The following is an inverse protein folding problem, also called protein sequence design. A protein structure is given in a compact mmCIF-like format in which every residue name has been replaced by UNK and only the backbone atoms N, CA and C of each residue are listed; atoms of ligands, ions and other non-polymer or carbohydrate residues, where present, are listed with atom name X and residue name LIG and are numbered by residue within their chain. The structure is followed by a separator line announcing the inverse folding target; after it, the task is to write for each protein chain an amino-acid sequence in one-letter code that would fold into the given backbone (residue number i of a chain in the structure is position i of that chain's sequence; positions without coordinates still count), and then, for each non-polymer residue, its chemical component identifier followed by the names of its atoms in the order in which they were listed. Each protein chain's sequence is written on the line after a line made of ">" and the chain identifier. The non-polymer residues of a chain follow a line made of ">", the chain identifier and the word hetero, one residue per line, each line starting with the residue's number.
data_IF_876163085860
#
_entry.id   IF_876163085860
#
_cell.length_a   1.000
_cell.length_b   1.000
_cell.length_c   1.000
_cell.angle_alpha   90.00
_cell.angle_beta   90.00
_cell.angle_gamma   90.00
#
_symmetry.space_group_name_H-M   'P 1'
#
loop_
_entity.id
_entity.type
_entity.pdbx_description
1 polymer ?
#
# COMPACT_ATOMS: atom_id res chain seq x y z
N UNK A 1 36.19 -38.45 59.91
CA UNK A 1 35.19 -38.69 59.13
C UNK A 1 34.30 -37.64 57.50
N UNK A 2 35.65 -37.78 56.93
CA UNK A 2 35.87 -36.74 55.99
C UNK A 2 35.43 -37.39 54.32
N UNK A 3 35.41 -39.11 54.18
CA UNK A 3 35.39 -39.78 53.39
C UNK A 3 33.56 -39.62 52.58
N UNK A 4 32.62 -39.02 52.90
CA UNK A 4 31.49 -39.20 52.79
C UNK A 4 31.23 -38.35 52.31
N UNK A 5 30.98 -37.11 52.50
CA UNK A 5 31.02 -35.64 52.14
C UNK A 5 30.82 -35.21 50.44
N UNK A 6 32.61 -35.56 49.65
CA UNK A 6 32.52 -35.85 48.57
C UNK A 6 31.38 -36.71 47.43
N UNK A 7 31.02 -37.76 48.17
CA UNK A 7 30.56 -39.06 47.52
C UNK A 7 28.76 -38.36 47.52
N UNK A 8 28.25 -37.42 48.64
CA UNK A 8 26.58 -37.13 48.13
C UNK A 8 26.72 -35.63 47.52
N UNK A 9 27.97 -34.48 47.72
CA UNK A 9 28.25 -33.86 46.73
C UNK A 9 28.35 -34.29 45.27
N UNK A 10 28.84 -35.08 44.97
CA UNK A 10 28.55 -35.76 43.56
C UNK A 10 27.22 -36.15 43.24
N UNK A 11 26.56 -37.21 44.40
CA UNK A 11 25.03 -37.27 43.93
C UNK A 11 24.58 -36.07 44.05
N UNK A 12 24.75 -34.81 44.43
CA UNK A 12 23.67 -33.81 44.12
C UNK A 12 23.94 -33.24 43.25
N UNK A 13 25.22 -32.88 42.45
CA UNK A 13 25.84 -32.62 41.43
C UNK A 13 24.62 -33.82 40.16
N UNK A 14 24.83 -34.94 40.08
CA UNK A 14 24.17 -35.92 39.33
C UNK A 14 23.05 -35.65 39.01
N UNK A 15 22.52 -35.22 40.28
CA UNK A 15 20.84 -35.19 40.06
C UNK A 15 20.52 -34.09 39.46
N UNK A 16 21.05 -32.76 39.73
CA UNK A 16 20.77 -31.66 39.55
C UNK A 16 21.02 -31.91 37.93
N UNK A 17 22.13 -31.99 37.37
CA UNK A 17 22.30 -32.34 36.15
C UNK A 17 20.91 -33.06 35.36
N UNK A 18 20.91 -34.17 35.94
CA UNK A 18 19.47 -35.35 35.81
C UNK A 18 18.58 -34.07 35.19
N UNK A 19 17.77 -33.20 36.39
CA UNK A 19 16.59 -32.49 36.24
C UNK A 19 16.81 -30.99 35.36
N UNK A 20 18.31 -31.00 35.24
CA UNK A 20 18.46 -29.81 34.03
C UNK A 20 18.23 -30.45 32.61
N UNK A 21 18.84 -32.07 32.25
CA UNK A 21 18.72 -32.23 31.40
C UNK A 21 17.07 -32.69 30.83
N UNK A 22 16.19 -32.28 32.02
CA UNK A 22 14.52 -33.24 31.59
C UNK A 22 14.20 -31.75 31.28
N UNK A 23 14.28 -30.98 31.92
CA UNK A 23 13.47 -29.17 32.00
C UNK A 23 14.06 -28.65 30.42
N UNK A 24 15.41 -29.02 29.95
CA UNK A 24 15.59 -28.38 28.71
C UNK A 24 14.77 -28.71 27.56
N UNK A 25 14.56 -29.79 27.11
CA UNK A 25 13.42 -29.72 25.62
C UNK A 25 12.32 -29.18 25.86
N UNK A 26 11.49 -29.53 26.83
CA UNK A 26 9.93 -28.56 26.92
C UNK A 26 10.62 -27.27 26.72
N UNK A 27 11.79 -26.48 27.29
CA UNK A 27 12.03 -25.47 27.53
C UNK A 27 12.41 -24.48 25.93
N UNK A 28 13.24 -25.61 25.08
CA UNK A 28 13.24 -25.42 24.03
C UNK A 28 12.32 -25.43 23.17
N UNK A 29 11.84 -26.25 22.62
CA UNK A 29 10.13 -26.38 22.14
C UNK A 29 9.67 -24.88 22.06
N UNK A 30 9.39 -24.58 23.41
CA UNK A 30 7.96 -23.09 23.29
C UNK A 30 9.21 -22.45 23.20
N UNK A 31 10.45 -22.26 23.52
CA UNK A 31 11.02 -21.04 23.20
C UNK A 31 10.99 -21.12 21.16
N UNK A 32 11.54 -22.09 20.27
CA UNK A 32 11.10 -22.26 19.12
C UNK A 32 10.01 -22.00 18.38
N UNK A 33 8.58 -22.37 19.09
CA UNK A 33 7.55 -22.35 18.52
C UNK A 33 6.84 -20.68 19.21
N UNK A 34 7.50 -20.24 20.16
CA UNK A 34 7.30 -18.95 19.83
C UNK A 34 7.92 -18.01 18.97
N UNK A 35 9.29 -18.11 18.64
CA UNK A 35 9.99 -17.51 17.46
C UNK A 35 9.60 -17.97 15.98
N UNK A 36 8.97 -19.21 15.92
CA UNK A 36 8.05 -19.21 14.61
C UNK A 36 6.92 -18.61 14.52
N UNK A 37 6.22 -18.34 15.75
CA UNK A 37 4.97 -17.68 15.75
C UNK A 37 5.63 -15.52 15.39
N UNK A 38 6.36 -15.35 16.28
CA UNK A 38 7.27 -13.94 16.15
C UNK A 38 6.97 -13.98 14.74
N UNK A 39 7.98 -14.95 14.02
CA UNK A 39 8.23 -14.39 12.54
C UNK A 39 7.62 -14.36 11.78
N UNK A 40 6.11 -15.38 11.94
CA UNK A 40 4.64 -15.27 11.15
C UNK A 40 4.20 -13.87 11.18
N UNK A 41 3.79 -13.25 12.88
CA UNK A 41 3.45 -11.80 13.03
C UNK A 41 3.56 -10.88 12.10
N UNK A 42 5.42 -11.07 12.49
CA UNK A 42 6.06 -9.93 12.04
C UNK A 42 6.18 -10.08 10.20
N UNK A 43 6.04 -11.00 9.53
CA UNK A 43 5.85 -10.85 8.47
C UNK A 43 4.41 -10.50 8.24
N UNK A 44 3.69 -10.81 8.36
CA UNK A 44 1.64 -10.35 8.41
C UNK A 44 2.30 -9.15 8.72
N UNK A 45 2.20 -8.15 9.50
CA UNK A 45 2.55 -6.80 9.93
C UNK A 45 3.22 -6.21 9.16
N UNK A 46 4.74 -6.50 8.09
CA UNK A 46 5.25 -6.03 7.09
C UNK A 46 4.51 -6.19 5.87
N UNK A 47 3.60 -7.07 5.98
CA UNK A 47 2.48 -7.64 4.67
C UNK A 47 1.96 -6.04 4.58
N UNK A 48 0.86 -5.96 5.74
CA UNK A 48 -0.07 -4.84 6.07
C UNK A 48 0.26 -3.53 5.95
N UNK A 49 1.60 -3.26 6.27
CA UNK A 49 2.37 -2.08 6.17
C UNK A 49 2.57 -2.09 4.94
N UNK A 50 3.16 -2.74 3.85
CA UNK A 50 3.48 -2.63 2.28
C UNK A 50 2.06 -2.18 1.70
N UNK A 51 0.64 -3.03 2.34
CA UNK A 51 -0.37 -2.65 1.43
C UNK A 51 -0.61 -1.21 1.59
N UNK A 52 -0.90 -0.99 2.97
CA UNK A 52 -1.55 0.54 3.12
C UNK A 52 -0.17 1.44 2.61
N UNK A 53 1.24 1.38 2.69
CA UNK A 53 2.10 2.46 1.66
C UNK A 53 1.83 2.39 0.53
N UNK A 54 1.69 1.20 -0.56
CA UNK A 54 1.13 0.86 -1.39
C UNK A 54 0.28 1.87 -1.99
N UNK A 55 -0.65 2.27 -1.79
CA UNK A 55 -2.55 2.58 -1.47
C UNK A 55 -1.95 4.06 -1.41
N UNK A 56 -1.58 4.34 0.17
CA UNK A 56 -0.81 5.62 -0.02
C UNK A 56 -0.11 6.33 -1.15
N UNK A 57 0.68 5.53 -1.48
CA UNK A 57 1.22 5.73 -3.03
C UNK A 57 0.73 6.36 -3.74
N UNK A 58 -0.11 5.73 -4.22
CA UNK A 58 -1.24 5.51 -5.21
C UNK A 58 -2.09 7.06 -5.40
N UNK A 59 -2.43 7.02 -4.27
CA UNK A 59 -3.36 8.03 -3.48
C UNK A 59 -2.68 9.40 -3.79
N UNK A 60 -1.28 9.58 -3.20
CA UNK A 60 -0.27 10.96 -3.28
C UNK A 60 0.09 10.97 -4.55
N UNK A 61 0.18 10.00 -6.02
CA UNK A 61 0.47 10.01 -7.05
C UNK A 61 -0.89 10.87 -7.78
N UNK A 62 -2.14 10.05 -7.57
CA UNK A 62 -3.21 10.51 -8.08
C UNK A 62 -3.40 12.22 -7.78
N UNK A 63 -3.45 12.49 -6.61
CA UNK A 63 -3.55 14.06 -5.88
C UNK A 63 -2.21 14.34 -6.61
N UNK A 64 -1.08 14.53 -6.87
CA UNK A 64 0.17 14.97 -7.45
C UNK A 64 -0.58 15.46 -9.14
N UNK A 65 -0.86 14.13 -9.55
CA UNK A 65 -0.90 14.13 -11.22
C UNK A 65 -1.79 15.15 -11.33
N UNK A 66 -3.42 15.01 -10.63
CA UNK A 66 -4.44 15.76 -11.02
C UNK A 66 -3.92 17.22 -10.35
N UNK A 67 -3.49 17.70 -9.83
CA UNK A 67 -3.33 19.06 -9.56
C UNK A 67 -2.12 19.50 -10.55
N UNK A 68 -1.47 18.85 -11.26
CA UNK A 68 -0.56 19.25 -12.03
C UNK A 68 -1.40 19.60 -13.65
N UNK A 69 -2.43 18.07 -13.72
CA UNK A 69 -2.95 18.28 -14.96
C UNK A 69 -3.94 19.53 -14.74
N UNK A 70 -4.40 20.56 -13.77
CA UNK A 70 -5.47 21.21 -13.35
C UNK A 70 -4.83 22.36 -14.20
N UNK A 71 -3.15 22.58 -13.68
CA UNK A 71 -2.78 23.45 -14.14
C UNK A 71 -2.63 23.63 -15.14
N UNK A 72 -2.22 22.53 -15.87
CA UNK A 72 -1.88 22.50 -17.23
C UNK A 72 -3.62 23.02 -18.07
N UNK A 73 -4.26 22.51 -17.78
CA UNK A 73 -5.98 22.72 -18.26
C UNK A 73 -6.40 24.00 -17.88
N UNK A 74 -5.56 24.41 -16.92
CA UNK A 74 -6.28 26.14 -16.68
C UNK A 74 -4.88 26.89 -17.39
N UNK A 75 -4.11 26.54 -18.14
CA UNK A 75 -3.22 27.97 -19.02
C UNK A 75 -3.99 27.25 -20.12
N UNK A 76 -4.33 26.05 -20.75
CA UNK A 76 -5.09 25.40 -21.60
C UNK A 76 -6.26 26.38 -21.92
N UNK A 77 -6.94 26.79 -20.76
CA UNK A 77 -8.43 27.46 -21.24
C UNK A 77 -8.09 28.96 -21.23
N UNK A 78 -7.18 29.22 -20.60
CA UNK A 78 -6.96 30.96 -21.09
C UNK A 78 -6.47 31.39 -22.58
N UNK A 79 -6.49 30.23 -22.84
CA UNK A 79 -6.07 30.48 -24.61
C UNK A 79 -6.99 29.85 -25.55
N UNK A 80 -7.57 29.51 -24.82
CA UNK A 80 -9.55 29.64 -25.72
C UNK A 80 -10.30 30.23 -26.20
N UNK A 81 -11.37 29.67 -26.97
CA UNK A 81 -12.27 30.79 -27.04
C UNK A 81 -13.26 30.14 -26.27
N UNK A 82 -14.13 31.40 -25.70
CA UNK A 82 -15.54 30.64 -24.75
C UNK A 82 -16.48 30.11 -25.31
N UNK A 83 -16.59 29.28 -26.43
CA UNK A 83 -17.40 28.73 -26.90
C UNK A 83 -16.88 27.43 -26.82
N UNK A 84 -15.52 26.86 -26.82
CA UNK A 84 -14.56 25.79 -25.75
C UNK A 84 -15.04 25.63 -24.25
N UNK A 85 -15.03 26.80 -23.69
CA UNK A 85 -15.26 26.84 -22.19
C UNK A 85 -16.36 26.24 -21.90
N UNK A 86 -17.52 26.79 -22.38
CA UNK A 86 -18.78 26.09 -22.76
C UNK A 86 -18.81 24.72 -22.60
N UNK A 87 -18.32 23.90 -23.40
CA UNK A 87 -18.31 22.35 -23.42
C UNK A 87 -17.48 21.40 -22.83
N UNK A 88 -17.71 21.16 -21.50
CA UNK A 88 -17.72 20.30 -20.56
C UNK A 88 -17.14 19.13 -21.21
N UNK A 89 -17.85 18.80 -21.96
CA UNK A 89 -17.05 16.72 -22.89
C UNK A 89 -15.42 17.58 -23.67
N UNK A 90 -15.08 18.32 -23.73
CA UNK A 90 -13.80 19.37 -24.48
C UNK A 90 -12.91 19.42 -22.93
N UNK A 91 -13.14 20.43 -22.04
CA UNK A 91 -12.32 20.23 -20.84
C UNK A 91 -12.34 18.74 -20.14
N UNK A 92 -12.97 17.73 -20.31
CA UNK A 92 -12.99 16.73 -19.37
C UNK A 92 -12.07 15.50 -20.52
N UNK A 93 -12.17 15.69 -21.58
CA UNK A 93 -11.20 15.01 -22.38
C UNK A 93 -9.80 15.86 -22.45
N UNK A 94 -9.32 16.93 -22.36
CA UNK A 94 -8.74 17.28 -22.13
C UNK A 94 -7.61 17.66 -20.99
N UNK A 95 -8.55 17.20 -20.01
CA UNK A 95 -7.90 17.07 -18.22
C UNK A 95 -7.63 15.61 -18.13
N UNK A 96 -8.28 14.49 -19.22
CA UNK A 96 -8.20 13.26 -19.23
C UNK A 96 -6.63 12.99 -19.77
N UNK A 97 -6.60 13.40 -20.56
CA UNK A 97 -4.94 13.77 -21.42
C UNK A 97 -3.89 13.88 -20.88
N UNK A 98 -4.26 15.25 -19.68
CA UNK A 98 -2.75 15.57 -19.13
C UNK A 98 -2.84 14.58 -17.88
N UNK A 99 -4.06 14.16 -17.44
CA UNK A 99 -4.14 13.73 -16.32
C UNK A 99 -3.21 12.09 -16.38
N UNK A 100 -3.64 10.93 -17.71
CA UNK A 100 -2.93 10.46 -18.25
C UNK A 100 -1.41 10.55 -18.36
N UNK A 101 -0.77 11.63 -18.93
CA UNK A 101 0.62 11.93 -18.80
C UNK A 101 0.88 12.26 -17.65
N UNK A 102 0.82 12.96 -16.75
CA UNK A 102 1.36 13.22 -15.73
C UNK A 102 0.96 12.17 -14.94
N UNK A 103 0.18 11.14 -14.54
CA UNK A 103 0.17 9.71 -14.02
C UNK A 103 1.06 8.47 -14.32
N UNK A 104 1.64 8.87 -15.65
CA UNK A 104 2.44 7.98 -16.25
C UNK A 104 3.93 8.26 -16.10
N UNK A 105 4.00 9.46 -15.61
CA UNK A 105 5.32 10.03 -14.99
C UNK A 105 5.82 9.50 -13.94
N UNK A 106 4.41 8.39 -13.01
CA UNK A 106 4.63 7.92 -11.75
C UNK A 106 4.77 6.35 -11.54
N UNK A 107 4.53 6.05 -13.32
CA UNK A 107 4.42 4.65 -13.28
C UNK A 107 2.92 4.09 -13.05
N UNK A 108 2.03 5.35 -12.96
CA UNK A 108 0.82 4.74 -12.68
C UNK A 108 0.16 5.02 -14.23
N UNK A 109 -0.24 3.90 -15.26
CA UNK A 109 -0.92 3.97 -16.40
C UNK A 109 -2.61 3.41 -16.02
N UNK A 110 -3.86 4.21 -16.03
CA UNK A 110 -5.20 4.07 -15.88
C UNK A 110 -5.57 2.07 -16.29
N UNK A 111 -4.64 1.66 -17.05
CA UNK A 111 -4.69 0.26 -17.04
C UNK A 111 -3.58 -0.81 -17.04
N UNK A 112 -2.49 -0.31 -16.63
CA UNK A 112 -1.10 -0.48 -15.84
C UNK A 112 -1.19 -1.19 -14.43
N UNK A 113 -0.39 -2.07 -13.74
CA UNK A 113 0.03 -2.94 -12.98
C UNK A 113 0.96 -2.17 -12.41
N UNK A 114 0.88 -1.47 -11.14
CA UNK A 114 2.18 -0.87 -10.57
C UNK A 114 2.48 -2.13 -9.39
N UNK A 115 3.95 -2.53 -10.26
CA UNK A 115 4.84 -3.07 -9.28
C UNK A 115 6.04 -2.96 -8.04
N UNK A 116 5.21 -2.45 -6.69
CA UNK A 116 6.57 -2.20 -5.69
C UNK A 116 7.25 -3.05 -5.42
N UNK A 117 6.91 -4.81 -5.29
CA UNK A 117 7.77 -5.87 -5.46
C UNK A 117 7.74 -6.94 -6.52
N UNK A 118 8.07 -7.35 -7.55
CA UNK A 118 7.34 -8.59 -8.40
C UNK A 118 7.14 -9.84 -7.80
N UNK A 119 7.83 -9.95 -6.24
CA UNK A 119 7.28 -11.36 -5.56
C UNK A 119 6.37 -10.98 -4.63
N UNK A 120 5.80 -10.07 -4.36
CA UNK A 120 4.64 -10.05 -3.14
C UNK A 120 3.77 -9.19 -2.77
N UNK A 121 4.05 -7.48 -4.08
CA UNK A 121 2.78 -6.56 -4.09
C UNK A 121 2.25 -6.20 -4.89
N UNK A 122 1.17 -5.77 -5.71
CA UNK A 122 0.79 -5.59 -6.53
C UNK A 122 -0.16 -4.02 -6.82
N UNK A 123 -0.65 -3.18 -7.49
CA UNK A 123 -1.71 -2.70 -7.28
C UNK A 123 -2.24 -2.10 -8.65
N UNK A 124 -3.80 -2.22 -8.88
CA UNK A 124 -4.15 -1.86 -10.24
C UNK A 124 -4.72 -0.82 -9.86
N UNK A 125 -4.80 0.51 -10.33
CA UNK A 125 -5.35 1.75 -11.15
C UNK A 125 -6.20 1.50 -11.96
N UNK A 126 -7.78 2.21 -11.51
CA UNK A 126 -8.73 2.12 -12.66
C UNK A 126 -9.91 3.50 -12.73
N UNK A 127 -9.52 3.91 -13.32
CA UNK A 127 -10.16 5.62 -13.67
C UNK A 127 -11.79 5.35 -14.10
N UNK A 128 -12.50 5.20 -13.11
CA UNK A 128 -14.47 5.32 -13.06
C UNK A 128 -14.67 6.20 -14.31
N UNK A 129 -14.74 7.57 -13.48
CA UNK A 129 -15.41 8.63 -14.15
C UNK A 129 -14.67 9.49 -13.94
N UNK A 130 -14.82 10.55 -14.34
CA UNK A 130 -14.67 12.14 -14.62
C UNK A 130 -15.46 13.67 -14.88
N UNK A 131 -16.41 13.78 -14.23
CA UNK A 131 -17.39 14.52 -13.97
C UNK A 131 -17.12 16.30 -14.12
N UNK A 132 -17.86 17.45 -14.27
CA UNK A 132 -17.98 18.46 -13.92
C UNK A 132 -18.97 19.30 -13.41
N UNK A 133 -19.15 19.63 -12.30
CA UNK A 133 -20.21 19.72 -11.48
C UNK A 133 -19.46 21.25 -10.84
N UNK A 134 -20.19 22.32 -11.32
CA UNK A 134 -20.89 23.81 -10.14
C UNK A 134 -18.79 24.49 -10.79
N UNK A 135 -18.19 23.83 -11.78
CA UNK A 135 -16.23 24.21 -11.64
C UNK A 135 -15.57 23.21 -10.97
N UNK A 136 -16.10 22.07 -10.43
CA UNK A 136 -14.90 21.48 -9.95
C UNK A 136 -15.15 20.24 -10.56
N UNK A 137 -14.02 19.50 -11.32
CA UNK A 137 -13.49 18.01 -11.61
C UNK A 137 -13.94 17.29 -10.33
N UNK A 138 -14.57 16.38 -10.50
CA UNK A 138 -14.98 15.05 -9.71
C UNK A 138 -14.29 13.82 -10.45
N UNK A 139 -13.42 13.28 -9.80
CA UNK A 139 -12.28 12.24 -10.22
C UNK A 139 -12.73 11.13 -9.20
N UNK A 140 -13.48 9.82 -10.28
CA UNK A 140 -13.59 8.74 -9.27
C UNK A 140 -12.75 7.52 -9.66
N UNK A 141 -12.24 7.10 -8.98
CA UNK A 141 -10.97 6.01 -9.30
C UNK A 141 -11.26 4.69 -7.96
N UNK A 142 -10.77 3.64 -8.38
CA UNK A 142 -10.22 2.50 -7.83
C UNK A 142 -8.98 2.36 -7.74
N UNK A 143 -9.15 1.77 -6.52
CA UNK A 143 -7.73 0.91 -6.10
C UNK A 143 -7.85 -0.49 -5.99
N UNK A 144 -6.66 -1.48 -6.39
CA UNK A 144 -7.52 -2.84 -6.34
C UNK A 144 -5.74 -3.11 -6.03
N UNK A 145 -5.28 -3.17 -4.58
CA UNK A 145 -4.13 -4.53 -4.35
C UNK A 145 -4.19 -5.81 -4.65
N UNK A 146 -3.45 -6.21 -4.87
CA UNK A 146 -3.41 -7.61 -4.68
C UNK A 146 -2.04 -8.04 -4.17
N UNK A 147 -2.11 -9.04 -3.11
CA UNK A 147 -0.46 -9.70 -2.69
C UNK A 147 -0.13 -11.20 -3.52
N UNK A 148 -0.59 -11.57 -4.36
CA UNK A 148 -0.71 -12.44 -5.19
C UNK A 148 -0.80 -12.55 -6.57
N UNK A 149 -1.11 -11.16 -7.19
CA UNK A 149 -1.15 -10.83 -8.56
C UNK A 149 -3.02 -11.54 -9.33
N UNK A 150 -3.59 -11.65 -8.37
CA UNK A 150 -4.72 -12.29 -8.82
C UNK A 150 -5.58 -10.83 -7.99
N UNK A 151 -6.57 -9.66 -9.17
CA UNK A 151 -7.16 -8.98 -8.02
C UNK A 151 -8.55 -9.71 -7.85
N UNK A 152 -9.18 -9.11 -6.74
CA UNK A 152 -10.41 -9.47 -6.09
C UNK A 152 -11.48 -8.60 -5.74
N UNK A 153 -12.63 -8.50 -6.12
CA UNK A 153 -13.30 -7.42 -5.83
C UNK A 153 -13.79 -6.77 -4.63
N UNK A 154 -13.51 -7.95 -3.51
CA UNK A 154 -13.80 -7.51 -2.35
C UNK A 154 -12.59 -6.90 -1.21
N UNK A 155 -11.20 -6.21 -2.75
CA UNK A 155 -10.19 -5.64 -1.92
C UNK A 155 -9.89 -4.19 -2.72
N UNK A 156 -11.16 -3.82 -3.71
CA UNK A 156 -11.76 -2.46 -4.45
C UNK A 156 -11.75 -1.66 -3.33
N UNK A 157 -10.93 -0.78 -3.25
CA UNK A 157 -11.29 0.96 -2.48
C UNK A 157 -11.64 1.84 -3.35
N UNK A 158 -12.70 2.41 -3.58
CA UNK A 158 -12.98 3.43 -4.04
C UNK A 158 -13.30 4.62 -3.69
N UNK A 159 -12.60 5.77 -4.46
CA UNK A 159 -12.65 6.90 -3.68
C UNK A 159 -12.45 7.91 -5.24
N UNK A 160 -12.82 9.05 -4.26
CA UNK A 160 -12.96 10.50 -5.08
C UNK A 160 -12.31 11.53 -4.93
N UNK A 161 -11.34 12.02 -6.08
CA UNK A 161 -10.88 13.03 -5.77
C UNK A 161 -11.29 14.37 -6.66
N UNK A 162 -11.69 15.52 -5.79
CA UNK A 162 -12.48 16.46 -6.14
C UNK A 162 -11.34 17.83 -6.25
N UNK A 163 -11.19 18.29 -7.75
CA UNK A 163 -10.49 19.56 -7.45
C UNK A 163 -11.39 20.90 -8.34
N UNK A 164 -11.08 22.02 -7.30
CA UNK A 164 -11.81 22.99 -7.67
C UNK A 164 -11.20 23.93 -9.44
N UNK A 165 -11.95 24.10 -10.34
CA UNK A 165 -10.94 24.89 -11.36
C UNK A 165 -11.14 26.62 -11.03
N UNK A 166 -10.33 26.85 -11.17
CA UNK A 166 -10.17 28.52 -11.25
C UNK A 166 -10.71 28.95 -12.98
N UNK A 167 -12.15 29.31 -12.86
CA UNK A 167 -12.10 29.87 -14.55
C UNK A 167 -11.96 31.17 -14.36
N UNK A 168 -11.30 32.07 -15.01
CA UNK A 168 -11.25 33.33 -14.69
C UNK A 168 -11.95 34.43 -15.46
N UNK A 169 -12.94 34.95 -14.83
CA UNK A 169 -14.21 35.72 -16.02
C UNK A 169 -13.10 36.84 -17.13
#
# INVERSE_FOLDING_TARGET
>A
MMKNQNGYALLIVLLSITIIMLLIPPILVNILNATTQYKKTEELIQLEKMEVMGITFVEHAIEAASNTALENLEEWMENQSSSVLENNAAIISRYEVELEAELATYGLNPQHEIILDPAKFRFKMEIKEIDIEDSTIILSYDITPSATGQYHDENVISEDQTVDLEIVE
#
